data_IF_548388035661
#
_entry.id   IF_548388035661
#
_cell.length_a   1.000
_cell.length_b   1.000
_cell.length_c   1.000
_cell.angle_alpha   90.00
_cell.angle_beta   90.00
_cell.angle_gamma   90.00
#
_symmetry.space_group_name_H-M   'P 1'
#
loop_
_entity.id
_entity.type
_entity.pdbx_description
1 polymer ?
#
# COMPACT_ATOMS: atom_id res chain seq x y z
N UNK A 1 -34.83 71.54 20.43
CA UNK A 1 -33.98 70.83 20.73
C UNK A 1 -33.58 69.04 20.15
N UNK A 2 -33.75 69.04 19.01
CA UNK A 2 -33.30 67.39 18.65
C UNK A 2 -32.41 66.86 19.10
N UNK A 3 -32.15 65.91 19.89
CA UNK A 3 -30.79 64.95 19.45
C UNK A 3 -31.14 63.90 18.97
N UNK A 4 -30.04 63.64 17.64
CA UNK A 4 -30.44 63.16 16.77
C UNK A 4 -29.13 61.62 17.15
N UNK A 5 -29.71 60.91 17.86
CA UNK A 5 -29.37 59.34 17.99
C UNK A 5 -28.48 58.49 16.96
N UNK A 6 -27.07 58.55 16.81
CA UNK A 6 -26.10 58.30 15.60
C UNK A 6 -25.91 56.50 16.20
N UNK A 7 -26.85 55.67 15.34
CA UNK A 7 -27.19 54.39 15.90
C UNK A 7 -26.00 53.87 14.38
N UNK A 8 -24.64 53.75 15.17
CA UNK A 8 -23.20 52.72 14.42
C UNK A 8 -23.63 51.27 14.22
N UNK A 9 -23.76 51.36 13.40
CA UNK A 9 -24.51 49.82 12.69
C UNK A 9 -23.31 48.74 12.57
N UNK A 10 -22.00 48.28 12.88
CA UNK A 10 -21.34 47.58 12.95
C UNK A 10 -21.73 46.26 12.29
N UNK A 11 -21.14 46.49 10.86
CA UNK A 11 -21.34 44.90 9.90
C UNK A 11 -20.03 44.44 10.09
N UNK A 12 -20.53 43.03 11.39
CA UNK A 12 -19.48 41.84 11.88
C UNK A 12 -19.59 41.66 10.27
N UNK A 13 -18.71 41.36 9.32
CA UNK A 13 -18.26 41.22 8.28
C UNK A 13 -17.66 39.49 8.89
N UNK A 14 -18.43 38.96 9.16
CA UNK A 14 -17.84 37.58 9.16
C UNK A 14 -17.22 36.95 8.21
N UNK A 15 -16.44 37.19 7.26
CA UNK A 15 -15.39 36.21 6.64
C UNK A 15 -15.45 34.80 7.33
N UNK A 16 -16.49 33.94 7.43
CA UNK A 16 -16.16 32.58 6.80
C UNK A 16 -15.22 32.65 6.15
N UNK A 17 -13.67 32.32 7.15
CA UNK A 17 -12.44 31.34 6.35
C UNK A 17 -13.15 30.04 5.91
N UNK A 18 -13.30 29.87 4.52
CA UNK A 18 -13.37 28.98 3.88
C UNK A 18 -12.02 28.36 3.84
N UNK A 19 -11.64 27.49 4.78
CA UNK A 19 -10.50 26.68 4.10
C UNK A 19 -11.11 26.13 2.99
N UNK A 20 -10.43 26.60 2.11
CA UNK A 20 -10.67 25.55 0.64
C UNK A 20 -9.74 24.82 0.90
N UNK A 21 -10.68 23.69 1.22
CA UNK A 21 -9.91 21.94 1.80
C UNK A 21 -9.58 21.26 -0.14
N UNK A 22 -8.45 21.80 0.25
CA UNK A 22 -8.01 21.56 -1.25
C UNK A 22 -8.48 19.92 -1.21
N UNK A 23 -8.84 19.33 -2.49
CA UNK A 23 -9.68 18.12 -2.86
C UNK A 23 -8.16 16.91 -2.64
N UNK A 24 -8.12 16.22 -1.51
CA UNK A 24 -7.05 15.15 -1.71
C UNK A 24 -7.15 14.38 -3.18
N UNK A 25 -5.95 15.11 -3.61
CA UNK A 25 -6.36 14.55 -5.60
C UNK A 25 -5.99 12.55 -5.16
N UNK A 26 -5.22 12.49 -4.35
CA UNK A 26 -4.90 11.34 -4.23
C UNK A 26 -6.35 10.28 -3.59
N UNK A 27 -6.85 10.97 -2.99
CA UNK A 27 -7.99 10.10 -2.22
C UNK A 27 -9.02 10.00 -3.24
N UNK A 28 -9.11 8.60 -3.83
CA UNK A 28 -10.13 8.16 -5.38
C UNK A 28 -11.25 7.22 -4.22
N UNK A 29 -11.25 7.52 -3.35
CA UNK A 29 -12.68 6.58 -2.32
C UNK A 29 -13.88 6.65 -3.17
N UNK A 30 -14.47 7.89 -3.84
CA UNK A 30 -15.57 8.54 -4.09
C UNK A 30 -15.48 7.51 -6.15
N UNK A 31 -14.67 7.32 -6.43
CA UNK A 31 -14.46 6.61 -7.80
C UNK A 31 -14.83 4.95 -7.71
N UNK A 32 -14.94 4.55 -6.72
CA UNK A 32 -15.39 3.40 -6.75
C UNK A 32 -16.84 3.19 -6.72
N UNK A 33 -17.69 1.87 -7.10
CA UNK A 33 -18.97 1.86 -6.84
C UNK A 33 -18.81 0.22 -6.71
N UNK A 34 -20.26 -0.29 -6.20
CA UNK A 34 -20.33 -1.18 -6.04
C UNK A 34 -20.31 -2.55 -7.37
N UNK A 35 -19.91 -3.99 -7.17
CA UNK A 35 -20.02 -4.59 -8.27
C UNK A 35 -21.63 -5.15 -8.17
N UNK A 36 -21.87 -6.28 -9.10
CA UNK A 36 -23.47 -6.92 -9.33
C UNK A 36 -23.71 -7.53 -8.11
N UNK A 37 -22.84 -8.17 -7.24
CA UNK A 37 -23.12 -8.50 -5.78
C UNK A 37 -23.59 -8.03 -5.07
N UNK A 38 -23.53 -6.80 -5.13
CA UNK A 38 -23.54 -6.03 -3.79
C UNK A 38 -24.56 -3.91 -3.75
N UNK A 39 -24.93 -4.50 -4.95
CA UNK A 39 -25.48 -2.99 -5.48
C UNK A 39 -26.34 -2.66 -4.33
N UNK A 40 -27.32 -3.47 -3.94
CA UNK A 40 -28.35 -3.58 -2.95
C UNK A 40 -27.58 -3.20 -1.59
N UNK A 41 -26.84 -3.03 -1.38
CA UNK A 41 -25.92 -3.17 0.33
C UNK A 41 -24.91 -1.92 0.10
N UNK A 42 -25.05 -1.12 -1.13
CA UNK A 42 -23.84 -0.47 -1.31
C UNK A 42 -24.50 1.27 -0.37
N UNK A 43 -23.55 1.88 0.32
CA UNK A 43 -23.62 2.76 0.51
C UNK A 43 -22.80 4.01 0.78
N UNK A 44 -22.45 5.09 -0.09
CA UNK A 44 -21.68 6.23 0.21
C UNK A 44 -21.93 7.11 1.66
N UNK A 45 -21.09 7.17 2.30
CA UNK A 45 -21.44 7.95 4.05
C UNK A 45 -21.26 9.12 4.05
N UNK A 46 -21.46 9.90 4.68
CA UNK A 46 -21.87 11.64 4.80
C UNK A 46 -19.94 11.77 4.88
N UNK A 47 -19.35 11.08 5.70
CA UNK A 47 -17.84 11.19 6.11
C UNK A 47 -16.96 10.96 5.27
N UNK A 48 -17.79 10.24 3.56
CA UNK A 48 -17.07 9.96 1.84
C UNK A 48 -16.48 8.67 2.50
N UNK A 49 -16.75 7.49 3.41
CA UNK A 49 -16.14 6.73 3.63
C UNK A 49 -17.48 5.44 2.89
N UNK A 50 -17.13 4.14 2.52
CA UNK A 50 -18.09 3.52 1.63
C UNK A 50 -18.52 2.19 2.42
N UNK A 51 -19.28 1.78 2.73
CA UNK A 51 -20.35 0.49 3.46
C UNK A 51 -20.85 -0.10 2.48
N UNK A 52 -20.60 -1.74 2.08
CA UNK A 52 -21.20 -2.46 1.62
C UNK A 52 -21.43 -3.68 2.00
N UNK A 53 -22.41 -5.06 2.13
CA UNK A 53 -22.08 -6.12 2.23
C UNK A 53 -21.66 -6.80 1.00
N UNK A 54 -21.01 -7.48 1.47
CA UNK A 54 -20.01 -8.08 0.48
C UNK A 54 -20.56 -9.72 0.47
N UNK A 55 -20.95 -10.32 -0.96
CA UNK A 55 -20.88 -11.60 -0.91
C UNK A 55 -19.27 -12.63 -1.35
N UNK A 56 -19.24 -13.58 -1.48
CA UNK A 56 -18.42 -14.06 -1.93
C UNK A 56 -18.14 -13.72 -3.09
N UNK A 57 -17.02 -13.12 -3.32
CA UNK A 57 -16.27 -12.38 -4.16
C UNK A 57 -16.85 -11.64 -4.74
N UNK A 58 -17.85 -10.52 -4.10
CA UNK A 58 -18.33 -9.34 -4.19
C UNK A 58 -17.30 -8.40 -3.53
N UNK A 59 -17.27 -7.29 -4.04
CA UNK A 59 -16.75 -5.91 -4.38
C UNK A 59 -17.12 -4.66 -4.70
N UNK A 60 -15.76 -4.42 -4.33
CA UNK A 60 -15.69 -2.36 -5.14
C UNK A 60 -15.26 -2.55 -6.80
N UNK A 61 -15.28 -1.62 -7.60
CA UNK A 61 -14.61 -2.08 -8.74
C UNK A 61 -14.72 -0.22 -9.05
N UNK A 62 -13.65 0.37 -9.29
CA UNK A 62 -13.15 1.49 -9.78
C UNK A 62 -12.57 1.61 -11.14
N UNK A 63 -13.46 1.68 -12.24
CA UNK A 63 -13.31 1.74 -13.74
C UNK A 63 -12.91 2.54 -14.32
N UNK A 64 -11.40 2.66 -14.65
CA UNK A 64 -10.79 4.06 -14.41
C UNK A 64 -11.07 5.02 -15.55
N UNK A 65 -11.73 4.73 -16.56
CA UNK A 65 -12.19 5.46 -18.00
C UNK A 65 -13.20 6.14 -17.71
N UNK A 66 -14.39 4.88 -16.33
CA UNK A 66 -15.64 5.63 -16.78
C UNK A 66 -15.37 6.38 -15.43
N UNK A 67 -14.56 6.86 -14.62
CA UNK A 67 -14.65 8.04 -13.19
C UNK A 67 -13.54 8.89 -13.81
N UNK A 68 -12.96 9.35 -14.20
CA UNK A 68 -11.95 10.38 -14.93
C UNK A 68 -10.87 9.72 -13.73
N UNK A 69 -10.97 8.85 -13.87
CA UNK A 69 -9.23 8.11 -13.05
C UNK A 69 -7.88 8.04 -14.22
N UNK A 70 -7.06 8.73 -13.86
CA UNK A 70 -5.46 8.55 -14.27
C UNK A 70 -5.40 7.05 -15.30
N UNK A 71 -5.39 6.75 -16.51
CA UNK A 71 -4.99 5.44 -17.08
C UNK A 71 -3.55 5.04 -17.05
N UNK A 72 -2.40 6.18 -16.57
CA UNK A 72 -1.15 5.71 -16.55
C UNK A 72 -0.92 6.11 -14.89
N UNK A 73 -0.82 5.08 -14.18
CA UNK A 73 -0.13 5.07 -12.80
C UNK A 73 1.53 4.91 -12.58
N UNK A 74 1.99 4.99 -13.43
CA UNK A 74 3.39 5.00 -13.09
C UNK A 74 4.04 5.95 -11.92
N UNK A 75 3.10 7.67 -12.38
CA UNK A 75 3.66 8.59 -11.29
C UNK A 75 3.42 7.83 -9.70
N UNK A 76 2.36 6.78 -9.29
CA UNK A 76 2.11 5.97 -8.08
C UNK A 76 3.12 4.96 -7.82
N UNK A 77 3.48 4.94 -6.53
CA UNK A 77 4.02 3.44 -6.25
C UNK A 77 3.18 2.73 -5.44
N UNK A 78 1.75 3.30 -5.47
CA UNK A 78 1.01 1.97 -4.39
C UNK A 78 -0.55 1.93 -4.76
N UNK A 79 -1.63 1.68 -4.39
CA UNK A 79 -3.02 1.91 -3.95
C UNK A 79 -3.07 0.93 -2.58
N UNK A 80 -3.57 1.76 -1.34
CA UNK A 80 -3.76 1.83 -0.51
C UNK A 80 -5.68 1.55 0.00
N UNK A 81 -6.27 0.43 0.68
CA UNK A 81 -7.48 0.21 1.18
C UNK A 81 -7.59 0.65 2.23
N UNK A 82 -8.14 1.40 3.20
CA UNK A 82 -8.02 1.47 4.46
C UNK A 82 -9.87 0.98 4.94
N UNK A 83 -9.46 0.00 6.23
CA UNK A 83 -10.91 -0.06 6.39
C UNK A 83 -11.23 0.75 7.87
N UNK A 84 -12.70 0.37 8.16
CA UNK A 84 -13.36 1.09 9.89
C UNK A 84 -13.16 0.42 10.89
N UNK A 85 -13.10 -1.17 10.31
CA UNK A 85 -13.05 -2.26 11.39
C UNK A 85 -11.83 -3.31 11.03
N UNK A 86 -11.38 -4.05 11.55
CA UNK A 86 -10.74 -5.00 10.95
C UNK A 86 -11.44 -5.88 10.19
N UNK A 87 -10.83 -6.29 8.87
CA UNK A 87 -11.63 -7.22 8.25
C UNK A 87 -11.58 -8.91 8.43
N UNK A 88 -13.05 -9.13 7.95
CA UNK A 88 -12.76 -10.81 9.48
C UNK A 88 -12.39 -12.11 8.36
N UNK A 89 -12.37 -11.86 7.21
CA UNK A 89 -12.32 -12.58 5.83
C UNK A 89 -11.11 -12.35 5.05
N UNK A 90 -10.77 -13.22 4.18
CA UNK A 90 -9.51 -12.69 3.67
C UNK A 90 -10.17 -11.70 1.96
N UNK A 91 -9.22 -11.11 1.74
CA UNK A 91 -9.58 -9.67 1.08
C UNK A 91 -8.67 -10.13 -0.62
N UNK A 92 -9.01 -9.35 -1.41
CA UNK A 92 -8.07 -9.44 -2.73
C UNK A 92 -8.27 -8.31 -3.93
N UNK A 93 -6.79 -7.21 -3.73
CA UNK A 93 -7.05 -6.17 -5.12
C UNK A 93 -7.06 -7.31 -6.25
N UNK A 94 -7.21 -6.63 -6.91
CA UNK A 94 -6.82 -6.71 -8.89
C UNK A 94 -6.71 -5.45 -9.40
N UNK A 95 -5.90 -5.70 -10.54
CA UNK A 95 -5.51 -4.73 -11.49
C UNK A 95 -5.57 -5.15 -13.12
N UNK A 96 -6.38 -4.50 -13.47
CA UNK A 96 -6.74 -4.97 -15.10
C UNK A 96 -7.13 -6.64 -14.97
N UNK A 97 -7.98 -7.30 -14.25
CA UNK A 97 -8.71 -8.38 -14.00
C UNK A 97 -8.02 -9.24 -13.41
N UNK A 98 -6.34 -9.31 -12.97
CA UNK A 98 -5.43 -10.33 -12.54
C UNK A 98 -5.26 -9.85 -11.10
N UNK A 99 -5.55 -10.79 -10.10
CA UNK A 99 -4.92 -10.16 -8.59
C UNK A 99 -3.59 -9.92 -8.81
N UNK A 100 -3.52 -9.18 -7.81
CA UNK A 100 -2.39 -8.76 -7.57
C UNK A 100 -1.49 -8.75 -5.92
N UNK A 101 -2.65 -8.67 -5.08
CA UNK A 101 -2.12 -8.38 -3.50
C UNK A 101 -3.51 -9.21 -3.23
N UNK A 102 -3.15 -10.18 -1.82
CA UNK A 102 -4.04 -10.88 -0.98
C UNK A 102 -4.05 -9.78 0.75
N UNK A 103 -5.07 -9.78 1.01
CA UNK A 103 -5.48 -9.59 2.59
C UNK A 103 -5.71 -10.35 3.53
N UNK A 104 -4.98 -10.91 4.31
CA UNK A 104 -5.75 -11.89 5.00
C UNK A 104 -6.44 -11.28 6.01
N UNK A 105 -7.34 -11.89 7.10
CA UNK A 105 -8.60 -11.77 7.97
C UNK A 105 -7.85 -10.90 9.42
N UNK A 106 -8.40 -9.74 9.76
CA UNK A 106 -7.74 -9.28 10.84
C UNK A 106 -7.09 -7.79 10.98
N UNK A 107 -7.28 -7.32 8.92
CA UNK A 107 -6.39 -5.97 8.85
C UNK A 107 -7.02 -5.11 8.31
N UNK A 108 -6.61 -3.93 9.41
CA UNK A 108 -7.34 -2.58 8.95
C UNK A 108 -6.76 -1.76 7.84
N UNK A 109 -6.09 -1.62 6.89
CA UNK A 109 -5.48 -1.35 5.23
C UNK A 109 -4.82 -2.97 4.64
N UNK A 110 -5.42 -2.81 3.23
CA UNK A 110 -4.39 -3.36 2.18
C UNK A 110 -3.71 -2.56 1.23
N UNK A 111 -2.42 -2.88 1.23
CA UNK A 111 -2.06 -1.91 -0.17
C UNK A 111 -1.20 -2.83 -1.06
N UNK A 112 -1.83 -2.52 -2.23
CA UNK A 112 -1.38 -3.12 -3.60
C UNK A 112 0.16 -2.43 -4.11
N UNK A 113 1.43 -2.78 -3.70
CA UNK A 113 2.49 -2.13 -4.74
C UNK A 113 2.46 -1.88 -5.76
N UNK A 114 2.78 -1.22 -7.01
CA UNK A 114 2.92 -1.12 -8.50
C UNK A 114 4.58 -1.58 -8.97
N UNK A 115 5.44 -2.20 -8.02
CA UNK A 115 6.57 -2.52 -8.18
C UNK A 115 6.39 -3.57 -9.09
N UNK A 116 6.97 -3.55 -10.32
CA UNK A 116 7.30 -4.72 -11.48
C UNK A 116 5.87 -5.11 -12.19
N UNK A 117 4.85 -3.98 -12.31
CA UNK A 117 3.45 -4.05 -13.02
C UNK A 117 3.60 -3.08 -13.70
N UNK A 118 3.04 -3.76 -15.01
CA UNK A 118 2.71 -2.78 -15.64
C UNK A 118 1.82 -1.73 -15.84
N UNK A 119 1.67 -0.61 -15.34
CA UNK A 119 0.66 0.16 -14.60
C UNK A 119 0.25 1.33 -15.75
N UNK A 120 0.78 1.41 -17.12
CA UNK A 120 0.79 2.01 -17.80
C UNK A 120 -0.70 2.35 -18.81
N UNK A 121 -1.16 1.03 -18.35
CA UNK A 121 -2.37 1.28 -18.71
C UNK A 121 -4.01 0.81 -18.03
N UNK A 122 -3.87 0.63 -16.84
CA UNK A 122 -4.89 0.70 -16.20
C UNK A 122 -6.50 0.66 -16.69
N UNK A 123 -7.44 -0.30 -17.02
CA UNK A 123 -8.48 -0.27 -17.55
C UNK A 123 -9.73 -0.28 -15.72
N UNK A 124 -9.05 -1.00 -14.61
CA UNK A 124 -10.06 -1.41 -13.28
C UNK A 124 -9.07 -1.63 -12.23
N UNK A 125 -9.39 -0.99 -11.21
CA UNK A 125 -9.15 -1.91 -10.00
C UNK A 125 -10.11 -2.45 -9.07
N UNK A 126 -10.28 -3.48 -8.82
CA UNK A 126 -11.39 -4.40 -8.01
C UNK A 126 -11.12 -4.49 -6.44
N UNK A 127 -11.35 -4.52 -5.34
CA UNK A 127 -11.57 -4.52 -4.19
C UNK A 127 -12.35 -6.08 -3.78
N UNK A 128 -12.04 -7.08 -3.68
CA UNK A 128 -13.24 -8.64 -3.19
C UNK A 128 -13.06 -9.18 -2.03
N UNK A 129 -13.47 -9.19 -1.50
CA UNK A 129 -13.64 -10.18 -0.32
C UNK A 129 -14.32 -11.56 -1.09
N UNK A 130 -13.37 -12.79 -0.07
CA UNK A 130 -13.53 -14.26 -0.60
C UNK A 130 -14.61 -15.09 -0.07
N UNK A 131 -15.43 -14.27 0.90
CA UNK A 131 -17.07 -14.63 1.62
C UNK A 131 -17.61 -13.24 1.88
N UNK A 132 -18.90 -13.77 2.81
CA UNK A 132 -19.59 -12.73 2.95
C UNK A 132 -19.14 -12.15 4.36
N UNK A 133 -19.84 -10.75 3.87
CA UNK A 133 -19.14 -9.90 5.24
C UNK A 133 -19.83 -8.18 5.14
N UNK A 134 -19.73 -7.61 6.04
CA UNK A 134 -19.83 -6.03 5.81
C UNK A 134 -18.63 -5.18 5.57
N UNK A 135 -18.22 -4.82 4.89
CA UNK A 135 -16.93 -3.62 4.75
C UNK A 135 -17.31 -2.12 4.96
N UNK A 136 -16.73 -1.52 5.66
CA UNK A 136 -17.04 -0.34 5.37
C UNK A 136 -15.12 0.31 5.21
N UNK A 137 -15.04 0.44 3.78
CA UNK A 137 -13.65 0.76 3.47
C UNK A 137 -14.02 2.64 3.69
N UNK A 138 -12.79 3.04 4.74
CA UNK A 138 -12.91 4.94 5.05
C UNK A 138 -11.78 5.66 3.76
N UNK A 139 -11.14 5.13 3.49
CA UNK A 139 -10.81 5.76 2.00
C UNK A 139 -9.86 4.69 1.24
N UNK A 140 -9.89 4.87 -0.23
CA UNK A 140 -9.01 4.29 -1.58
C UNK A 140 -8.29 5.35 -1.60
N UNK A 141 -6.72 5.21 -1.80
CA UNK A 141 -5.75 6.13 -1.73
C UNK A 141 -4.48 5.96 -2.54
N UNK A 142 -4.61 6.68 -3.54
CA UNK A 142 -3.23 6.48 -4.22
C UNK A 142 -1.79 6.81 -3.90
N UNK A 143 -0.41 6.59 -3.89
CA UNK A 143 0.67 6.89 -3.03
C UNK A 143 1.31 7.34 -4.11
N UNK A 144 1.70 8.57 -4.23
CA UNK A 144 2.34 8.86 -5.50
C UNK A 144 4.05 8.62 -5.13
N UNK A 145 4.69 7.79 -6.21
CA UNK A 145 6.34 7.24 -6.35
C UNK A 145 6.75 8.88 -5.57
N UNK A 146 7.39 8.24 -4.67
CA UNK A 146 8.61 9.62 -3.82
C UNK A 146 10.07 9.02 -4.57
N UNK A 147 10.65 9.93 -5.46
CA UNK A 147 11.94 9.55 -5.66
C UNK A 147 13.24 9.54 -4.96
N UNK A 148 13.03 9.85 -3.65
CA UNK A 148 14.13 10.04 -2.67
C UNK A 148 14.31 9.38 -2.00
N UNK A 149 14.70 8.21 -2.34
CA UNK A 149 15.49 6.89 -2.01
C UNK A 149 16.80 6.63 -2.31
N UNK A 150 17.78 6.83 -1.01
CA UNK A 150 18.98 6.04 -1.15
C UNK A 150 19.20 4.51 -0.90
N UNK A 151 19.32 4.02 -2.12
CA UNK A 151 19.41 2.89 -2.57
C UNK A 151 20.82 1.89 -2.38
N UNK A 152 20.99 1.33 -1.15
CA UNK A 152 22.22 0.10 -0.66
C UNK A 152 22.12 -1.32 -1.20
N UNK A 153 22.88 -1.75 -1.72
CA UNK A 153 22.45 -3.55 -1.95
C UNK A 153 23.54 -3.66 -0.54
N UNK A 154 22.10 -4.92 -0.14
CA UNK A 154 22.56 -5.56 1.27
C UNK A 154 23.10 -6.90 0.64
N UNK A 155 22.68 -7.85 -0.37
CA UNK A 155 22.95 -9.10 -0.76
C UNK A 155 22.78 -8.69 -1.87
N UNK A 156 23.16 -9.74 -2.51
CA UNK A 156 23.60 -9.99 -4.34
C UNK A 156 23.92 -11.08 -4.93
N UNK A 157 23.14 -12.02 -6.02
CA UNK A 157 24.15 -13.08 -6.30
C UNK A 157 22.48 -14.00 -6.94
N UNK A 158 22.63 -15.32 -6.84
CA UNK A 158 20.88 -15.78 -7.38
C UNK A 158 20.45 -16.72 -6.78
N UNK A 159 19.52 -16.90 -6.37
CA UNK A 159 18.91 -17.73 -5.33
C UNK A 159 17.52 -17.94 -5.55
N UNK A 160 17.37 -19.32 -6.46
CA UNK A 160 16.49 -20.07 -6.72
C UNK A 160 15.03 -20.69 -5.08
N UNK A 161 14.35 -20.22 -5.11
CA UNK A 161 13.27 -19.60 -4.09
C UNK A 161 12.23 -20.95 -4.63
N UNK A 162 12.92 -21.93 -5.03
CA UNK A 162 12.01 -22.98 -5.20
C UNK A 162 10.87 -23.74 -4.07
N UNK A 163 9.86 -23.86 -4.48
CA UNK A 163 9.36 -24.53 -3.52
C UNK A 163 9.64 -24.62 -2.49
N UNK A 164 9.91 -23.58 -1.38
CA UNK A 164 10.55 -22.81 -0.03
C UNK A 164 12.12 -24.14 0.36
N UNK A 165 12.50 -24.59 -0.70
CA UNK A 165 14.00 -24.74 0.14
C UNK A 165 15.13 -24.47 -0.01
N UNK A 166 14.83 -22.98 -0.87
CA UNK A 166 16.35 -22.67 -0.58
C UNK A 166 15.77 -21.00 -0.42
N UNK A 167 16.72 -20.46 0.73
CA UNK A 167 16.45 -18.73 0.85
C UNK A 167 18.23 -18.02 1.15
N UNK A 168 17.43 -17.01 1.29
CA UNK A 168 18.48 -15.86 1.53
C UNK A 168 18.82 -15.92 3.18
N UNK A 169 19.78 -16.08 3.94
CA UNK A 169 20.01 -15.32 5.48
C UNK A 169 20.83 -14.10 5.14
N UNK A 170 19.94 -12.78 5.88
CA UNK A 170 20.83 -11.72 6.65
C UNK A 170 21.43 -11.41 7.80
N UNK A 171 22.23 -11.42 8.25
CA UNK A 171 22.68 -11.29 9.46
C UNK A 171 22.18 -10.24 9.97
N UNK A 172 22.24 -10.07 11.58
CA UNK A 172 21.98 -8.88 11.78
C UNK A 172 23.10 -8.09 11.95
N UNK A 173 24.05 -7.58 11.82
CA UNK A 173 25.19 -7.01 11.48
C UNK A 173 24.67 -6.11 10.02
N UNK A 174 23.48 -6.75 9.29
CA UNK A 174 23.31 -5.73 8.02
C UNK A 174 22.59 -4.76 8.13
N UNK A 175 21.98 -4.37 9.48
CA UNK A 175 20.82 -3.74 9.69
C UNK A 175 21.28 -3.07 10.80
N UNK A 176 22.58 -2.17 11.10
CA UNK A 176 22.98 -1.50 12.42
C UNK A 176 22.33 -0.57 12.13
N UNK A 177 21.95 0.38 10.77
CA UNK A 177 21.87 1.64 10.81
C UNK A 177 20.42 2.00 10.08
N UNK A 178 19.54 1.61 10.71
CA UNK A 178 18.13 1.35 10.20
C UNK A 178 17.27 2.44 11.13
N UNK A 179 16.46 3.46 10.38
CA UNK A 179 15.54 4.19 10.73
C UNK A 179 14.33 3.36 10.49
N UNK A 180 13.18 4.03 11.11
CA UNK A 180 11.93 3.99 10.77
C UNK A 180 11.12 4.30 9.95
N UNK A 181 10.58 3.37 8.81
CA UNK A 181 10.23 4.07 7.29
C UNK A 181 10.97 3.78 6.39
N UNK A 182 12.54 3.12 6.54
CA UNK A 182 13.47 2.69 5.68
C UNK A 182 12.64 1.44 5.02
N UNK A 183 12.94 0.77 3.75
CA UNK A 183 12.45 -0.09 3.40
C UNK A 183 13.64 -1.24 2.89
N UNK A 184 12.77 -2.39 3.08
CA UNK A 184 13.62 -3.29 2.00
C UNK A 184 13.09 -3.66 0.46
N UNK A 185 13.91 -3.89 -0.36
CA UNK A 185 13.42 -4.26 -1.33
C UNK A 185 14.26 -5.30 -2.35
N UNK A 186 13.28 -6.43 -2.39
CA UNK A 186 13.58 -7.58 -3.25
C UNK A 186 13.81 -7.31 -5.37
N UNK A 187 14.80 -7.72 -5.69
CA UNK A 187 14.93 -7.58 -7.05
C UNK A 187 15.16 -9.02 -7.59
N UNK A 188 13.83 -9.58 -8.11
CA UNK A 188 13.63 -10.86 -8.18
C UNK A 188 13.26 -11.11 -10.24
N UNK A 189 13.07 -12.45 -10.79
CA UNK A 189 12.12 -12.97 -11.49
C UNK A 189 11.62 -13.52 -11.16
N UNK A 190 10.36 -13.90 -11.66
CA UNK A 190 9.80 -15.18 -11.59
C UNK A 190 9.46 -16.49 -12.25
N UNK A 191 9.45 -16.82 -12.13
CA UNK A 191 10.02 -18.90 -12.67
C UNK A 191 8.20 -18.84 -13.42
N UNK A 192 8.81 -19.06 -14.92
CA UNK A 192 7.71 -19.11 -15.88
C UNK A 192 7.82 -20.57 -16.53
N UNK A 193 8.47 -22.03 -16.04
CA UNK A 193 8.48 -22.77 -17.13
C UNK A 193 7.95 -23.46 -16.33
N UNK A 194 6.53 -23.39 -15.30
CA UNK A 194 5.55 -24.01 -15.14
C UNK A 194 4.06 -23.01 -15.92
N UNK A 195 3.71 -23.44 -17.08
CA UNK A 195 2.58 -22.19 -17.73
C UNK A 195 1.62 -22.03 -16.97
N UNK A 196 1.22 -23.35 -15.78
CA UNK A 196 0.00 -23.27 -15.11
C UNK A 196 -0.11 -22.42 -13.91
N UNK A 197 1.11 -22.46 -12.85
CA UNK A 197 1.10 -21.59 -12.51
C UNK A 197 0.68 -20.30 -12.12
N UNK A 198 -0.20 -19.87 -11.15
CA UNK A 198 -1.12 -19.13 -11.36
C UNK A 198 -0.77 -17.76 -9.88
N UNK A 199 -0.04 -18.44 -8.97
CA UNK A 199 0.97 -16.85 -7.75
C UNK A 199 2.57 -17.54 -8.12
N UNK A 200 3.14 -16.55 -7.54
CA UNK A 200 4.81 -16.97 -7.13
C UNK A 200 4.15 -16.01 -5.14
N UNK A 201 5.33 -16.55 -4.47
CA UNK A 201 5.27 -16.15 -2.91
C UNK A 201 6.61 -15.81 -2.52
N UNK A 202 6.21 -14.48 -1.45
CA UNK A 202 7.75 -14.45 -0.40
C UNK A 202 7.10 -14.96 0.91
N UNK A 203 8.06 -15.37 1.60
CA UNK A 203 8.18 -15.62 3.06
C UNK A 203 9.10 -14.68 3.73
N UNK A 204 9.42 -13.55 4.31
CA UNK A 204 10.30 -12.93 5.07
C UNK A 204 9.82 -13.19 6.59
N UNK A 205 10.74 -13.48 7.22
CA UNK A 205 11.22 -13.55 8.87
C UNK A 205 12.07 -13.31 9.32
N UNK A 206 11.76 -12.76 10.57
CA UNK A 206 13.09 -12.81 11.54
C UNK A 206 13.82 -14.10 11.76
N UNK A 207 14.94 -13.99 10.95
CA UNK A 207 15.72 -15.38 11.21
C UNK A 207 15.82 -16.02 12.17
N UNK A 208 16.17 -17.36 12.40
CA UNK A 208 15.70 -18.51 13.58
C UNK A 208 14.52 -18.74 14.34
N UNK A 209 13.16 -17.94 13.59
CA UNK A 209 11.97 -17.49 13.63
C UNK A 209 10.76 -17.66 12.94
N UNK A 210 9.48 -18.21 12.99
CA UNK A 210 8.38 -18.02 12.09
C UNK A 210 7.48 -16.75 12.05
N UNK A 211 7.77 -16.01 12.82
CA UNK A 211 7.72 -14.64 12.65
C UNK A 211 7.69 -13.88 11.53
N UNK A 212 7.17 -13.12 10.74
CA UNK A 212 6.69 -12.99 9.78
C UNK A 212 7.50 -11.06 10.28
N UNK A 213 7.61 -10.14 9.21
CA UNK A 213 7.82 -8.78 9.34
C UNK A 213 6.67 -8.38 9.02
N UNK A 214 6.22 -7.24 10.30
CA UNK A 214 5.42 -6.63 10.58
C UNK A 214 4.65 -5.15 9.68
N UNK A 215 5.87 -4.37 9.00
CA UNK A 215 6.02 -3.98 8.21
C UNK A 215 4.87 -4.50 6.57
N UNK A 216 5.18 -5.88 6.45
CA UNK A 216 3.98 -6.43 5.33
C UNK A 216 2.95 -7.37 6.06
N UNK A 217 2.74 -7.01 7.36
CA UNK A 217 1.97 -8.07 7.66
C UNK A 217 0.42 -8.20 6.83
N UNK A 218 -0.22 -6.90 6.51
CA UNK A 218 -1.66 -6.60 6.18
C UNK A 218 -1.22 -7.36 4.63
N UNK A 219 -0.47 -7.65 4.16
CA UNK A 219 -0.13 -8.35 2.49
C UNK A 219 -0.19 -9.35 2.83
N UNK A 220 0.23 -10.56 3.76
CA UNK A 220 0.88 -11.84 3.85
C UNK A 220 -1.24 -12.13 3.76
N UNK A 221 -0.85 -13.43 3.01
CA UNK A 221 -1.72 -14.85 3.25
C UNK A 221 -1.86 -15.64 4.42
N UNK A 222 -2.79 -16.28 4.66
CA UNK A 222 -3.13 -16.79 6.25
C UNK A 222 -1.92 -17.77 6.73
N UNK A 223 -1.07 -18.25 5.12
CA UNK A 223 0.55 -18.80 5.78
C UNK A 223 1.76 -17.84 5.98
N UNK A 224 1.30 -16.64 6.15
CA UNK A 224 2.20 -15.24 6.01
C UNK A 224 3.33 -15.22 4.93
N UNK A 225 2.39 -15.18 3.71
CA UNK A 225 3.20 -15.19 2.29
C UNK A 225 2.39 -14.05 1.98
N UNK A 226 3.38 -13.47 1.17
CA UNK A 226 3.19 -12.43 0.45
C UNK A 226 3.12 -13.11 -1.24
N UNK A 227 2.05 -12.45 -1.68
CA UNK A 227 1.81 -13.39 -3.21
C UNK A 227 1.96 -11.94 -4.41
N UNK A 228 3.35 -12.24 -5.13
CA UNK A 228 3.49 -11.51 -6.13
C UNK A 228 2.85 -11.84 -8.08
N UNK A 229 2.40 -10.72 -8.42
CA UNK A 229 1.96 -11.53 -10.10
C UNK A 229 3.26 -11.75 -10.74
N UNK A 230 2.75 -12.55 -12.12
CA UNK A 230 3.69 -13.39 -12.91
C UNK A 230 4.76 -12.30 -13.47
N UNK A 231 4.78 -10.61 -13.67
CA UNK A 231 5.60 -10.14 -14.08
C UNK A 231 6.26 -9.19 -13.18
N UNK A 232 6.21 -9.35 -12.28
CA UNK A 232 6.32 -8.79 -10.84
C UNK A 232 8.31 -8.42 -11.00
N UNK A 233 8.87 -7.68 -10.33
CA UNK A 233 10.26 -7.99 -10.50
C UNK A 233 11.08 -7.31 -8.95
N UNK A 234 9.94 -6.44 -8.48
CA UNK A 234 10.48 -5.73 -7.51
C UNK A 234 9.14 -6.15 -6.24
N UNK A 235 9.77 -6.52 -5.40
CA UNK A 235 8.54 -6.46 -3.48
C UNK A 235 9.21 -6.06 -2.50
N UNK A 236 8.78 -5.00 -1.92
CA UNK A 236 8.92 -3.92 -1.08
C UNK A 236 8.64 -4.06 0.12
N UNK A 237 8.94 -3.94 1.31
CA UNK A 237 8.83 -3.97 2.87
C UNK A 237 8.90 -2.95 3.67
N UNK A 238 8.39 -1.97 3.88
CA UNK A 238 7.96 -0.55 4.65
C UNK A 238 8.72 -1.15 6.34
N UNK A 239 9.71 -0.81 6.81
CA UNK A 239 9.99 -1.44 8.06
C UNK A 239 9.38 -0.68 9.26
N UNK A 240 8.74 -1.06 10.45
CA UNK A 240 8.70 -0.47 11.33
C UNK A 240 9.17 -0.53 12.28
N UNK A 241 8.99 0.15 13.79
CA UNK A 241 10.59 0.18 14.51
C UNK A 241 10.99 -0.72 15.03
N UNK A 242 9.24 -2.44 15.43
CA UNK A 242 9.60 -3.33 15.82
C UNK A 242 10.37 -4.00 14.87
N UNK A 243 10.10 -4.09 13.54
CA UNK A 243 11.25 -4.75 12.72
C UNK A 243 12.37 -4.61 12.22
N UNK A 244 12.96 -3.34 13.17
CA UNK A 244 14.51 -2.49 12.97
C UNK A 244 14.82 -3.24 14.58
N UNK A 245 14.44 -3.37 15.19
CA UNK A 245 14.32 -3.90 16.65
C UNK A 245 15.08 -5.54 16.45
N UNK A 246 13.95 -6.18 15.75
CA UNK A 246 13.94 -7.82 15.62
C UNK A 246 15.03 -7.82 14.53
N UNK A 247 15.29 -7.36 13.47
CA UNK A 247 16.36 -7.27 12.75
C UNK A 247 17.79 -7.19 13.02
N UNK A 248 17.89 -7.09 13.91
CA UNK A 248 19.36 -5.89 14.45
C UNK A 248 19.37 -7.01 15.58
N UNK A 249 18.76 -7.66 16.08
CA UNK A 249 19.18 -8.91 17.33
C UNK A 249 18.86 -10.35 16.12
N UNK A 250 18.17 -10.38 15.33
CA UNK A 250 17.98 -11.74 14.77
C UNK A 250 18.34 -12.19 13.34
N UNK A 251 18.42 -11.03 12.73
CA UNK A 251 18.64 -11.29 11.26
C UNK A 251 17.60 -11.41 10.52
N UNK A 252 17.61 -11.55 8.99
CA UNK A 252 16.20 -11.57 8.45
C UNK A 252 16.71 -12.94 7.32
N UNK A 253 15.46 -13.92 7.24
CA UNK A 253 15.25 -14.76 6.22
C UNK A 253 14.14 -14.92 5.41
N UNK A 254 14.62 -14.89 4.19
CA UNK A 254 13.76 -14.58 3.14
C UNK A 254 13.62 -16.24 1.94
N UNK A 255 12.62 -16.48 1.97
CA UNK A 255 12.46 -18.10 1.58
C UNK A 255 10.71 -17.67 0.24
N UNK A 256 10.85 -18.22 -0.74
CA UNK A 256 9.46 -18.71 -1.53
C UNK A 256 9.19 -19.95 -2.64
N UNK A 257 8.61 -19.29 -2.92
CA UNK A 257 7.37 -20.17 -4.07
C UNK A 257 7.90 -19.54 -5.84
N UNK A 258 8.90 -20.26 -6.19
CA UNK A 258 9.37 -20.31 -7.44
C UNK A 258 9.71 -18.63 -7.81
N UNK A 259 10.59 -17.90 -7.46
CA UNK A 259 11.15 -16.41 -7.64
C UNK A 259 12.60 -16.83 -7.72
N UNK A 260 13.67 -16.03 -8.09
CA UNK A 260 14.48 -15.91 -8.38
C UNK A 260 15.24 -14.69 -7.74
N UNK A 261 15.24 -14.43 -6.61
CA UNK A 261 16.14 -13.24 -6.18
C UNK A 261 17.13 -13.29 -6.49
N UNK A 262 17.34 -11.74 -7.60
CA UNK A 262 18.99 -11.49 -7.64
C UNK A 262 19.75 -10.59 -6.56
N UNK A 263 18.75 -9.59 -6.41
CA UNK A 263 19.47 -8.63 -5.13
C UNK A 263 18.50 -8.08 -4.23
N UNK A 264 19.03 -7.89 -2.66
CA UNK A 264 18.08 -7.15 -1.90
C UNK A 264 18.64 -6.00 -1.62
N UNK A 265 18.06 -5.11 -1.37
CA UNK A 265 18.63 -3.65 -1.25
C UNK A 265 17.84 -3.12 -0.17
N UNK A 266 18.52 -2.27 0.59
CA UNK A 266 18.18 -1.57 1.68
C UNK A 266 18.07 -0.12 0.95
N UNK A 267 16.78 0.57 1.16
CA UNK A 267 16.47 2.12 0.56
C UNK A 267 15.85 2.61 1.90
N UNK A 268 16.97 3.96 2.21
CA UNK A 268 16.59 4.83 3.04
C UNK A 268 15.82 6.03 2.51
N UNK A 269 14.61 6.34 3.12
CA UNK A 269 14.29 8.05 2.99
C UNK A 269 15.17 8.94 3.10
N UNK A 270 15.62 9.12 1.70
CA UNK A 270 16.51 11.02 1.70
C UNK A 270 15.62 12.25 2.50
N UNK A 271 16.16 12.43 3.41
CA UNK A 271 15.72 13.83 4.16
C UNK A 271 15.74 14.85 3.09
N UNK A 272 14.85 15.59 3.04
CA UNK A 272 15.20 17.04 2.12
C UNK A 272 16.00 18.23 3.14
N UNK A 273 17.29 18.18 2.50
CA UNK A 273 17.29 18.97 3.88
C UNK A 273 16.46 20.68 3.66
N UNK A 274 15.95 20.90 4.88
CA UNK A 274 15.44 22.29 5.10
C UNK A 274 16.43 23.16 4.06
N UNK A 275 16.70 23.73 3.32
CA UNK A 275 17.25 25.29 3.04
C UNK A 275 16.93 26.14 4.31
N UNK A 276 18.22 25.98 4.98
CA UNK A 276 18.30 27.15 5.80
C UNK A 276 18.77 28.13 5.07
N UNK A 277 17.28 29.10 4.92
CA UNK A 277 17.37 30.34 4.38
C UNK A 277 17.86 31.05 5.59
N UNK A 278 19.47 31.23 5.84
CA UNK A 278 19.68 32.49 6.56
C UNK A 278 19.03 33.79 6.25
N UNK A 279 18.08 34.55 6.39
CA UNK A 279 17.96 35.68 6.11
C UNK A 279 18.97 36.42 6.94
N UNK A 280 19.95 36.94 6.68
CA UNK A 280 21.15 37.81 7.26
C UNK A 280 20.55 39.32 7.03
N UNK A 281 19.56 39.61 8.15
CA UNK A 281 18.76 41.02 8.77
C UNK A 281 20.56 42.00 8.07
N UNK A 282 20.51 42.95 7.42
CA UNK A 282 20.96 43.95 6.95
C UNK A 282 19.86 45.26 7.64
#
# INVERSE_FOLDING_TARGET
>A
MKKILLMTLAAVILTACRQDVQEDKYNITSKFRATYNIYESFTNNDDGSITYNASAWGGLVGIIKERNLPVDWTPYESITFEFAEPTKIETQVLISEKVKTWGRAGITSLTCFFDGLDVRNVSEVIFQATDTMTITIKSVRLRPVVDNWDSRTIWEGECHCDNWENGIYLPPETFTNLTEGDKLEFIFTTDRNDIDRTYWQFKTIYATTEMTLEGNYNELNKWGCATVGRDATHYRIALTANDIAKLKELGLFVNGYYNIVTKVNLLRKMHQQEEMTTEESQ
#
